data_IF_461295736776
#
_entry.id   IF_461295736776
#
_cell.length_a   1.000
_cell.length_b   1.000
_cell.length_c   1.000
_cell.angle_alpha   90.00
_cell.angle_beta   90.00
_cell.angle_gamma   90.00
#
_symmetry.space_group_name_H-M   'P 1'
#
loop_
_entity.id
_entity.type
_entity.pdbx_description
1 polymer ?
#
# COMPACT_ATOMS: atom_id res chain seq x y z
N UNK A 1 7.54 -9.75 9.86
CA UNK A 1 7.89 -10.01 8.63
C UNK A 1 6.99 -9.79 7.53
N UNK A 2 5.79 -10.06 7.77
CA UNK A 2 4.49 -9.42 6.72
C UNK A 2 4.35 -8.28 6.61
N UNK A 3 4.50 -7.56 7.68
CA UNK A 3 4.35 -5.58 7.83
C UNK A 3 5.16 -5.07 6.36
N UNK A 4 6.19 -5.50 5.90
CA UNK A 4 7.07 -4.80 5.35
C UNK A 4 6.79 -5.33 3.83
N UNK A 5 6.02 -5.94 3.70
CA UNK A 5 5.79 -6.74 2.44
C UNK A 5 4.29 -5.96 2.18
N UNK A 6 3.08 -5.80 2.94
CA UNK A 6 2.00 -5.06 2.86
C UNK A 6 2.17 -3.80 2.37
N UNK A 7 3.43 -3.05 3.06
CA UNK A 7 3.56 -1.64 3.04
C UNK A 7 3.96 -1.43 1.53
N UNK A 8 5.08 -2.37 0.82
CA UNK A 8 5.52 -2.47 -0.45
C UNK A 8 4.65 -2.32 -1.35
N UNK A 9 3.55 -3.60 -1.07
CA UNK A 9 2.30 -3.65 -1.72
C UNK A 9 1.47 -2.35 -1.99
N UNK A 10 1.20 -1.55 -0.59
CA UNK A 10 0.28 -0.64 -0.59
C UNK A 10 1.02 0.22 -1.51
N UNK A 11 2.23 0.99 -1.34
CA UNK A 11 3.04 1.93 -1.94
C UNK A 11 3.09 1.66 -3.51
N UNK A 12 3.34 0.31 -3.97
CA UNK A 12 3.07 -0.29 -5.46
C UNK A 12 1.65 0.67 -5.86
N UNK A 13 0.92 -0.08 -5.47
CA UNK A 13 -0.65 0.21 -6.13
C UNK A 13 -0.86 1.41 -5.43
N UNK A 14 -0.13 2.35 -5.26
CA UNK A 14 -1.12 3.57 -4.61
C UNK A 14 0.02 4.58 -6.00
N UNK A 15 1.60 3.89 -6.31
CA UNK A 15 2.33 4.73 -7.17
C UNK A 15 1.52 4.30 -8.34
N UNK A 16 1.47 3.30 -9.07
CA UNK A 16 0.51 2.84 -10.23
C UNK A 16 -0.36 3.60 -10.47
N UNK A 17 -1.89 3.60 -9.47
CA UNK A 17 -2.92 4.31 -9.14
C UNK A 17 -2.94 6.02 -9.50
N UNK A 18 -1.71 6.90 -8.68
CA UNK A 18 -1.41 7.72 -9.18
C UNK A 18 -0.68 8.26 -10.77
N UNK A 19 -0.41 6.86 -11.17
CA UNK A 19 0.29 7.61 -12.92
C UNK A 19 -0.66 6.55 -13.84
N UNK A 20 -1.90 6.28 -12.97
CA UNK A 20 -2.98 5.71 -14.08
C UNK A 20 -2.56 4.53 -15.04
N UNK A 21 -1.56 3.65 -14.01
CA UNK A 21 -1.72 2.32 -14.54
C UNK A 21 -2.68 1.37 -15.20
N UNK A 22 -2.81 0.74 -15.71
CA UNK A 22 -3.92 -0.54 -15.53
C UNK A 22 -3.34 -1.61 -14.99
N UNK A 23 -3.76 -2.23 -14.58
CA UNK A 23 -3.26 -3.46 -13.82
C UNK A 23 -4.45 -4.76 -13.83
N UNK A 24 -3.64 -5.66 -14.02
CA UNK A 24 -4.07 -7.32 -14.36
C UNK A 24 -3.28 -7.87 -13.06
N UNK A 25 -4.30 -8.27 -11.96
CA UNK A 25 -3.77 -8.88 -10.83
C UNK A 25 -4.54 -10.20 -10.29
N UNK A 26 -3.67 -11.67 -10.39
CA UNK A 26 -4.05 -12.87 -9.89
C UNK A 26 -3.33 -13.04 -8.83
N UNK A 27 -4.44 -13.88 -8.01
CA UNK A 27 -4.06 -14.47 -6.39
C UNK A 27 -4.89 -15.08 -6.25
N UNK A 28 -4.23 -16.02 -4.89
CA UNK A 28 -5.07 -17.32 -4.40
C UNK A 28 -6.29 -16.81 -3.67
N UNK A 29 -5.92 -15.64 -3.18
CA UNK A 29 -7.46 -14.98 -2.10
C UNK A 29 -8.04 -13.82 -3.01
N UNK A 30 -9.04 -13.32 -2.48
CA UNK A 30 -10.16 -12.31 -3.04
C UNK A 30 -9.04 -10.96 -2.47
N UNK A 31 -9.60 -9.88 -3.36
CA UNK A 31 -8.81 -8.60 -2.52
C UNK A 31 -9.04 -8.27 -1.38
N UNK A 32 -10.40 -8.48 -1.11
CA UNK A 32 -10.95 -8.10 0.36
C UNK A 32 -9.92 -8.87 1.52
N UNK A 33 -9.65 -10.39 0.83
CA UNK A 33 -8.76 -11.10 2.44
C UNK A 33 -7.22 -10.87 2.05
N UNK A 34 -7.08 -9.83 1.26
CA UNK A 34 -5.37 -9.43 0.85
C UNK A 34 -4.63 -8.92 2.48
N UNK A 35 -5.16 -8.33 3.00
CA UNK A 35 -4.47 -8.01 4.18
C UNK A 35 -5.24 -8.66 5.65
N UNK A 36 -4.50 -9.37 6.37
CA UNK A 36 -4.02 -10.03 7.58
C UNK A 36 -3.25 -9.01 8.78
N UNK A 37 -4.54 -7.79 9.00
CA UNK A 37 -4.09 -7.32 10.40
C UNK A 37 -3.35 -7.56 11.43
N UNK A 38 -3.76 -8.95 12.12
CA UNK A 38 -3.39 -9.79 13.21
C UNK A 38 -2.09 -9.31 14.18
N UNK A 39 -1.06 -8.99 13.11
CA UNK A 39 -0.04 -8.99 13.74
C UNK A 39 1.13 -7.59 14.06
N UNK A 40 -0.32 -6.40 14.34
CA UNK A 40 -0.25 -5.23 14.24
C UNK A 40 0.47 -4.37 15.76
N UNK A 41 0.51 -5.58 16.62
CA UNK A 41 0.97 -5.21 17.66
C UNK A 41 2.41 -4.96 18.00
N UNK A 42 2.99 -3.96 18.22
CA UNK A 42 4.67 -3.88 18.60
C UNK A 42 4.83 -3.31 17.03
N UNK A 43 5.78 -2.03 18.06
CA UNK A 43 6.99 -1.44 17.77
C UNK A 43 8.00 -1.25 16.20
N UNK A 44 8.38 -0.74 15.46
CA UNK A 44 9.56 -0.26 14.35
C UNK A 44 10.09 -1.68 14.30
N UNK A 45 10.02 -2.27 12.86
CA UNK A 45 10.78 -3.37 12.76
C UNK A 45 11.83 -3.12 12.17
N UNK A 46 12.93 -4.05 11.80
CA UNK A 46 14.49 -3.54 11.02
C UNK A 46 13.81 -3.50 9.06
N UNK A 47 13.25 -4.07 9.26
CA UNK A 47 12.16 -3.92 7.84
C UNK A 47 11.78 -2.46 7.38
N UNK A 48 11.72 -1.92 8.43
CA UNK A 48 10.70 -0.42 8.33
C UNK A 48 12.12 0.38 7.95
N UNK A 49 12.71 0.10 8.94
CA UNK A 49 14.14 1.11 8.69
C UNK A 49 14.91 1.01 7.04
N UNK A 50 15.35 -0.25 6.94
CA UNK A 50 15.81 -0.34 5.52
C UNK A 50 15.09 0.17 4.30
N UNK A 51 13.43 0.38 4.64
CA UNK A 51 12.67 1.02 3.58
C UNK A 51 13.29 2.40 3.68
N UNK A 52 12.79 3.03 4.63
CA UNK A 52 13.25 4.79 5.16
C UNK A 52 14.48 4.71 4.26
N UNK A 53 15.43 4.29 4.98
CA UNK A 53 17.35 4.21 3.95
C UNK A 53 16.81 4.13 2.57
N UNK A 54 16.36 3.05 1.89
CA UNK A 54 15.86 3.16 0.49
C UNK A 54 15.31 4.20 0.16
N UNK A 55 14.30 4.67 0.58
CA UNK A 55 13.57 5.94 0.12
C UNK A 55 14.59 7.23 0.22
N UNK A 56 15.61 7.13 1.34
CA UNK A 56 15.81 8.60 1.91
C UNK A 56 15.13 9.16 2.53
N UNK A 57 14.68 8.49 3.22
CA UNK A 57 13.56 9.08 4.04
C UNK A 57 14.35 9.91 5.74
N UNK A 58 14.26 10.43 5.92
CA UNK A 58 15.08 10.99 7.44
C UNK A 58 13.81 10.80 8.16
N UNK A 59 14.32 10.27 9.57
CA UNK A 59 13.35 10.12 10.55
C UNK A 59 12.74 11.31 11.43
N UNK A 60 13.52 12.51 10.95
CA UNK A 60 12.58 13.77 11.61
C UNK A 60 11.84 14.81 10.47
N UNK A 61 11.66 14.11 8.91
CA UNK A 61 10.92 14.24 8.02
C UNK A 61 9.52 14.54 8.20
N UNK A 62 8.82 15.53 8.00
CA UNK A 62 6.80 14.90 8.09
C UNK A 62 6.89 13.29 7.32
N UNK A 63 7.55 13.26 5.99
CA UNK A 63 7.40 12.27 5.33
C UNK A 63 7.99 10.90 5.98
N UNK A 64 8.93 10.87 6.99
CA UNK A 64 8.99 10.06 7.93
C UNK A 64 7.86 9.47 8.87
N UNK A 65 6.77 10.25 9.44
CA UNK A 65 6.13 10.62 9.97
C UNK A 65 4.74 9.55 9.26
N UNK A 66 4.52 10.46 8.14
CA UNK A 66 4.01 9.49 7.21
C UNK A 66 3.95 8.10 6.86
N UNK A 67 5.70 7.71 6.67
CA UNK A 67 5.77 6.28 6.99
C UNK A 67 5.53 5.60 8.14
N UNK A 68 5.47 6.53 9.53
CA UNK A 68 5.36 5.37 10.49
C UNK A 68 3.38 5.41 10.93
N UNK A 69 3.26 4.39 9.75
CA UNK A 69 1.81 4.02 9.99
C UNK A 69 1.52 3.22 12.02
N UNK A 70 0.77 4.33 12.26
CA UNK A 70 -0.04 3.74 13.63
C UNK A 70 -1.26 2.68 12.95
N UNK A 71 -1.63 1.77 13.67
CA UNK A 71 -2.55 0.95 13.20
C UNK A 71 -3.92 1.14 13.06
N UNK A 72 -4.49 2.46 13.25
CA UNK A 72 -5.39 3.16 12.72
C UNK A 72 -5.06 3.46 11.14
N UNK A 73 -4.58 4.08 10.70
CA UNK A 73 -3.47 4.50 9.52
C UNK A 73 -3.81 3.10 8.95
N UNK A 74 -3.38 2.26 9.33
CA UNK A 74 -2.60 0.91 8.53
C UNK A 74 -4.10 0.10 8.34
N UNK A 75 -5.13 -0.01 8.95
CA UNK A 75 -6.49 -0.05 8.45
C UNK A 75 -7.04 1.00 7.18
N UNK A 76 -6.93 1.75 6.91
CA UNK A 76 -7.45 3.08 6.32
C UNK A 76 -6.44 2.66 4.79
N UNK A 77 -5.39 2.43 5.13
CA UNK A 77 -4.30 2.45 3.74
C UNK A 77 -4.75 1.15 3.03
N UNK A 78 -4.97 -0.15 3.76
CA UNK A 78 -5.50 -1.48 3.51
C UNK A 78 -6.77 -1.33 2.49
N UNK A 79 -7.88 -0.27 3.17
CA UNK A 79 -9.28 -0.39 2.90
C UNK A 79 -8.82 0.82 1.21
N UNK A 80 -7.92 1.83 1.60
CA UNK A 80 -7.79 2.92 0.34
C UNK A 80 -6.99 1.97 -0.67
N UNK A 81 -6.02 1.14 -0.72
CA UNK A 81 -5.41 0.31 -1.22
C UNK A 81 -6.50 -0.76 -2.03
N UNK A 82 -7.27 -1.27 -1.65
CA UNK A 82 -8.91 -2.05 -1.50
C UNK A 82 -9.50 -1.74 -2.91
N UNK A 83 -9.93 -0.64 -2.35
CA UNK A 83 -10.96 0.45 -3.30
C UNK A 83 -10.10 0.70 -4.83
N UNK A 84 -8.79 0.91 -4.46
CA UNK A 84 -8.08 1.64 -5.77
C UNK A 84 -8.13 0.49 -6.37
N UNK A 85 -7.58 -0.96 -5.99
CA UNK A 85 -7.39 -2.30 -6.81
C UNK A 85 -8.65 -2.53 -7.53
N UNK A 86 -9.96 -2.27 -7.00
CA UNK A 86 -11.30 -2.63 -7.27
C UNK A 86 -12.05 -1.53 -8.54
N UNK A 87 -11.06 -0.14 -8.55
CA UNK A 87 -11.78 0.48 -9.17
C UNK A 87 -10.86 0.97 -10.66
N UNK A 88 -9.17 0.63 -10.34
CA UNK A 88 -8.86 -0.34 -11.46
C UNK A 88 -9.01 -1.17 -12.29
N UNK A 89 -10.11 -2.06 -12.25
CA UNK A 89 -10.39 -3.06 -12.96
C UNK A 89 -11.66 -2.98 -13.52
N UNK A 90 -12.36 -1.52 -13.23
CA UNK A 90 -13.36 -1.44 -14.12
C UNK A 90 -13.24 -0.76 -15.50
N UNK A 91 -13.70 -1.48 -16.41
CA UNK A 91 -14.04 -0.65 -17.57
C UNK A 91 -14.24 0.92 -17.69
N UNK A 92 -15.21 1.33 -16.40
CA UNK A 92 -14.86 3.20 -16.21
C UNK A 92 -13.45 3.51 -16.29
N UNK A 93 -12.79 3.30 -15.23
CA UNK A 93 -11.06 3.75 -15.34
C UNK A 93 -10.50 3.45 -16.21
N UNK A 94 -10.57 2.29 -17.17
CA UNK A 94 -9.79 1.76 -18.43
C UNK A 94 -10.20 2.69 -19.20
N UNK A 95 -11.48 3.56 -20.01
CA UNK A 95 -11.84 4.46 -21.07
C UNK A 95 -12.00 5.77 -20.53
N UNK A 96 -11.87 6.08 -19.11
CA UNK A 96 -11.26 7.60 -18.67
C UNK A 96 -10.00 7.62 -18.74
N UNK A 97 -8.94 6.70 -18.82
CA UNK A 97 -7.48 7.00 -19.17
C UNK A 97 -6.88 6.18 -20.20
N UNK A 98 -8.14 5.71 -20.98
CA UNK A 98 -7.68 4.63 -22.01
C UNK A 98 -7.07 5.43 -23.59
N UNK A 99 -7.42 6.42 -23.65
CA UNK A 99 -6.81 7.27 -25.09
C UNK A 99 -5.39 7.78 -24.96
#
# INVERSE_FOLDING_TARGET
>A
KHRSQIRRFITLIDTLYDNRVRVVIAADSEPKDLFYLDDVKDGYGDADRALMDDLKITKDSEDAKAAIFTGEEEMFACDRCHSRIMEMQTDEYWEKWGN
#
